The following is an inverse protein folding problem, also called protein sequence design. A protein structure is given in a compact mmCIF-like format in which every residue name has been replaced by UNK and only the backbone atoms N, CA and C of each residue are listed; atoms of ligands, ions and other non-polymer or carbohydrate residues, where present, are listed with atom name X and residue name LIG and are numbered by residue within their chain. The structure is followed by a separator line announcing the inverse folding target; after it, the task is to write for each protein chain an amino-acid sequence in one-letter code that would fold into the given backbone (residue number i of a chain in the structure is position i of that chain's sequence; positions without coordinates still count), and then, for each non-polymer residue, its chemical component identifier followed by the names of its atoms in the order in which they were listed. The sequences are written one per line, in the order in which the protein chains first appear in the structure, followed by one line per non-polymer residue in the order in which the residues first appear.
data_IF_706118493536
#
_entry.id   IF_706118493536
#
_cell.length_a   1.000
_cell.length_b   1.000
_cell.length_c   1.000
_cell.angle_alpha   90.00
_cell.angle_beta   90.00
_cell.angle_gamma   90.00
#
_symmetry.space_group_name_H-M   'P 1'
#
loop_
_entity.id
_entity.type
_entity.pdbx_description
1 polymer ?
#
# COMPACT_ATOMS: atom_id res chain seq x y z
N UNK A 1 -10.88 -7.56 44.61
CA UNK A 1 -10.01 -6.92 43.79
C UNK A 1 -9.48 -7.30 43.00
N UNK A 2 -9.79 -8.46 42.24
CA UNK A 2 -10.99 -7.51 40.86
C UNK A 2 -9.89 -6.59 40.24
N UNK A 3 -8.97 -6.48 39.35
CA UNK A 3 -8.94 -5.72 38.21
C UNK A 3 -8.75 -6.30 36.93
N UNK A 4 -9.99 -6.28 36.56
CA UNK A 4 -10.28 -6.57 35.37
C UNK A 4 -9.81 -5.24 33.94
N UNK A 5 -8.93 -5.95 32.90
CA UNK A 5 -9.92 -5.55 31.74
C UNK A 5 -8.71 -4.67 30.96
N UNK A 6 -8.65 -5.08 29.74
CA UNK A 6 -8.13 -4.53 28.44
C UNK A 6 -7.33 -3.51 28.14
N UNK A 7 -6.32 -4.38 27.06
CA UNK A 7 -6.10 -3.61 26.01
C UNK A 7 -5.33 -4.86 25.06
N UNK A 8 -6.64 -5.60 24.73
CA UNK A 8 -7.19 -5.75 23.34
C UNK A 8 -6.47 -4.69 22.37
N UNK A 9 -5.57 -5.44 21.25
CA UNK A 9 -5.07 -4.54 20.59
C UNK A 9 -3.51 -5.62 19.83
N UNK A 10 -4.24 -7.13 20.19
CA UNK A 10 -3.02 -7.94 19.33
C UNK A 10 -2.73 -7.40 17.74
N UNK A 11 -1.85 -6.64 17.52
CA UNK A 11 -1.40 -6.39 16.44
C UNK A 11 -0.33 -7.64 15.85
N UNK A 12 -1.13 -8.20 15.37
CA UNK A 12 -0.62 -9.59 14.55
C UNK A 12 0.45 -9.31 13.80
N UNK A 13 2.19 -8.99 14.29
CA UNK A 13 3.09 -9.49 13.21
C UNK A 13 2.97 -10.43 11.98
N UNK A 14 2.41 -9.65 11.08
CA UNK A 14 2.36 -9.83 9.86
C UNK A 14 3.97 -9.64 9.18
N UNK A 15 4.83 -10.62 9.74
CA UNK A 15 5.43 -10.89 8.67
C UNK A 15 5.65 -11.63 7.63
N UNK A 16 5.43 -10.39 6.89
CA UNK A 16 5.00 -11.06 5.06
C UNK A 16 6.15 -9.92 4.42
N UNK A 17 7.49 -9.71 4.73
CA UNK A 17 8.16 -9.29 3.83
C UNK A 17 8.42 -10.21 2.99
N UNK A 18 7.54 -10.33 1.68
CA UNK A 18 7.78 -11.13 0.43
C UNK A 18 9.07 -10.53 -0.19
N UNK A 19 10.32 -11.15 0.25
CA UNK A 19 11.47 -11.21 -0.59
C UNK A 19 11.39 -10.75 -1.83
N UNK A 20 11.15 -10.29 -2.22
CA UNK A 20 11.12 -10.15 -3.93
C UNK A 20 12.50 -9.34 -4.14
N UNK A 21 13.61 -10.40 -4.24
CA UNK A 21 15.19 -10.38 -5.01
C UNK A 21 15.28 -10.46 -6.10
N UNK A 22 14.00 -9.70 -7.27
CA UNK A 22 13.32 -10.44 -8.61
C UNK A 22 13.27 -8.87 -8.99
N UNK A 23 14.71 -8.78 -10.12
CA UNK A 23 14.28 -7.72 -11.07
C UNK A 23 13.66 -8.18 -12.21
N UNK A 24 12.53 -8.61 -12.10
CA UNK A 24 11.48 -9.09 -13.04
C UNK A 24 10.76 -7.63 -13.29
N UNK A 25 10.82 -7.72 -14.72
CA UNK A 25 10.68 -6.78 -15.86
C UNK A 25 9.32 -6.41 -15.74
N UNK A 26 8.75 -5.69 -14.82
CA UNK A 26 7.77 -5.57 -14.38
C UNK A 26 6.59 -4.99 -15.64
N UNK A 27 5.82 -5.27 -15.93
CA UNK A 27 4.74 -5.21 -17.20
C UNK A 27 3.73 -3.54 -16.09
N UNK A 28 4.17 -2.26 -16.17
CA UNK A 28 4.01 -1.31 -15.59
C UNK A 28 2.62 -1.04 -16.34
N UNK A 29 2.18 -0.93 -17.06
CA UNK A 29 0.67 -0.69 -17.97
C UNK A 29 -0.23 -1.42 -17.62
N UNK A 30 -0.15 -2.55 -17.19
CA UNK A 30 -1.01 -3.51 -17.14
C UNK A 30 -1.22 -3.59 -15.61
N UNK A 31 -0.18 -3.51 -14.44
CA UNK A 31 -0.63 -3.52 -12.75
C UNK A 31 -1.20 -2.10 -12.70
N UNK A 32 -0.21 -0.79 -13.22
CA UNK A 32 -0.86 0.81 -12.90
C UNK A 32 -2.15 0.80 -13.52
N UNK A 33 -3.02 -0.02 -14.41
CA UNK A 33 -4.33 -0.33 -14.85
C UNK A 33 -5.08 -0.57 -13.82
N UNK A 34 -4.59 -2.22 -13.50
CA UNK A 34 -5.32 -2.15 -12.37
C UNK A 34 -5.51 -1.73 -10.84
N UNK A 35 -4.77 -0.85 -11.10
CA UNK A 35 -4.87 0.25 -9.64
C UNK A 35 -5.89 1.36 -9.95
N UNK A 36 -5.90 1.51 -11.11
CA UNK A 36 -6.55 2.41 -11.60
C UNK A 36 -5.78 3.71 -12.10
N UNK A 37 -4.78 3.73 -12.11
CA UNK A 37 -3.57 5.35 -12.21
C UNK A 37 -4.11 5.77 -13.86
N UNK A 38 -3.98 7.01 -13.77
CA UNK A 38 -5.03 7.82 -15.04
C UNK A 38 -4.04 7.84 -16.04
N UNK A 39 -2.25 7.80 -16.01
CA UNK A 39 -1.28 7.96 -17.07
C UNK A 39 -0.51 6.24 -16.97
N UNK A 40 -1.10 5.10 -17.00
CA UNK A 40 -0.33 3.92 -17.04
C UNK A 40 0.14 3.90 -18.02
N UNK A 41 -0.54 3.74 -19.86
CA UNK A 41 0.33 3.49 -20.51
C UNK A 41 1.39 4.19 -20.57
N UNK A 42 1.64 5.40 -20.64
CA UNK A 42 2.50 6.28 -21.06
C UNK A 42 3.80 6.75 -19.54
N UNK A 43 3.55 5.58 -18.28
CA UNK A 43 4.76 5.49 -17.44
C UNK A 43 6.15 4.75 -17.90
N UNK A 44 6.52 5.71 -17.57
CA UNK A 44 8.56 5.28 -17.78
C UNK A 44 9.31 5.65 -16.47
N UNK A 45 8.77 5.55 -15.32
CA UNK A 45 9.33 6.00 -14.24
C UNK A 45 10.45 6.86 -13.72
N UNK A 46 10.08 8.05 -14.75
CA UNK A 46 11.03 9.46 -14.21
C UNK A 46 10.83 9.66 -12.83
N UNK A 47 11.66 10.14 -12.43
CA UNK A 47 11.51 11.19 -11.24
C UNK A 47 10.44 11.54 -10.73
N UNK A 48 9.83 12.75 -11.79
CA UNK A 48 8.40 13.51 -11.48
C UNK A 48 7.14 12.16 -11.89
N UNK A 49 7.60 11.28 -11.85
CA UNK A 49 6.44 9.78 -12.49
C UNK A 49 6.46 9.25 -10.75
N UNK A 50 7.50 9.17 -10.60
CA UNK A 50 7.69 8.62 -8.79
C UNK A 50 6.66 9.49 -8.12
N UNK A 51 7.08 10.66 -8.17
CA UNK A 51 6.03 11.86 -7.03
C UNK A 51 4.54 11.66 -7.38
N UNK A 52 4.62 11.72 -8.40
CA UNK A 52 3.16 11.45 -9.25
C UNK A 52 2.33 10.18 -8.35
N UNK A 53 3.09 9.00 -8.85
CA UNK A 53 2.96 7.68 -8.73
C UNK A 53 2.71 8.25 -7.02
N UNK A 54 3.80 8.25 -5.98
CA UNK A 54 3.49 8.41 -4.82
C UNK A 54 2.45 9.07 -3.71
N UNK A 55 2.43 10.37 -4.36
CA UNK A 55 1.39 11.25 -4.40
C UNK A 55 -0.40 10.66 -4.64
N UNK A 56 0.09 10.36 -5.75
CA UNK A 56 -1.42 9.81 -5.49
C UNK A 56 -2.14 8.24 -5.20
N UNK A 57 -0.84 7.42 -4.95
CA UNK A 57 -0.85 6.29 -3.91
C UNK A 57 -1.75 6.56 -2.54
N UNK A 58 -0.78 7.75 -1.92
CA UNK A 58 -0.98 8.43 -1.09
C UNK A 58 -2.97 9.00 -0.31
N UNK A 59 -3.15 9.68 -1.90
CA UNK A 59 -4.15 9.49 -1.78
C UNK A 59 -5.46 8.52 -1.83
N UNK A 60 -5.39 7.52 -2.67
CA UNK A 60 -5.94 6.81 -2.98
C UNK A 60 -6.08 5.12 -2.36
N UNK A 61 -4.80 4.92 -2.44
CA UNK A 61 -4.58 3.26 -1.80
C UNK A 61 -3.89 3.10 -0.37
N UNK A 62 -3.17 3.95 -0.10
CA UNK A 62 -1.75 3.75 1.18
C UNK A 62 -2.18 5.18 1.90
N UNK A 63 -3.13 5.14 2.12
CA UNK A 63 -3.33 6.84 3.35
C UNK A 63 -2.90 6.70 4.23
N UNK A 64 -0.95 6.49 4.55
CA UNK A 64 -0.19 6.71 5.84
C UNK A 64 0.33 8.48 6.50
N UNK A 65 -0.06 9.14 5.37
CA UNK A 65 0.42 10.11 6.13
C UNK A 65 -0.66 11.14 6.80
N UNK A 66 -0.45 11.90 7.52
CA UNK A 66 -1.04 13.52 7.87
C UNK A 66 -1.23 14.34 6.58
N UNK A 67 -2.41 14.40 7.20
CA UNK A 67 -2.51 15.93 5.66
C UNK A 67 -1.63 16.80 5.50
N UNK A 68 -1.10 17.38 6.44
CA UNK A 68 -0.29 18.46 6.44
C UNK A 68 0.94 17.57 5.99
N UNK A 69 1.84 16.63 5.87
CA UNK A 69 2.50 16.17 5.36
C UNK A 69 2.56 15.83 3.56
N UNK A 70 1.71 15.69 3.07
CA UNK A 70 1.19 15.13 1.98
C UNK A 70 1.30 16.24 0.78
N UNK A 71 1.73 17.52 1.28
CA UNK A 71 1.85 18.99 0.59
C UNK A 71 3.22 18.57 0.44
N UNK A 72 4.22 17.94 0.72
CA UNK A 72 5.73 17.82 0.52
C UNK A 72 5.57 16.81 -0.49
N UNK A 73 5.36 15.38 -0.52
CA UNK A 73 4.82 14.88 -1.91
C UNK A 73 4.73 15.54 -3.36
N UNK A 74 3.77 16.21 -3.43
CA UNK A 74 3.04 17.15 -4.29
C UNK A 74 3.89 17.92 -4.73
N UNK A 75 4.68 18.79 -3.70
CA UNK A 75 5.91 19.41 -4.88
C UNK A 75 7.02 18.77 -4.78
N UNK A 76 7.43 17.39 -4.54
CA UNK A 76 8.19 16.51 -5.49
C UNK A 76 9.92 16.92 -4.30
N UNK A 77 9.48 17.22 -3.02
CA UNK A 77 10.43 16.93 -1.99
C UNK A 77 10.91 15.27 -2.12
N UNK A 78 12.10 15.63 -2.54
CA UNK A 78 12.39 13.64 -1.68
C UNK A 78 12.72 14.07 -0.18
N UNK A 79 12.90 14.36 0.49
CA UNK A 79 12.61 14.45 1.98
C UNK A 79 11.11 13.87 2.42
N UNK A 80 10.34 14.22 1.84
CA UNK A 80 9.23 14.11 2.30
C UNK A 80 8.72 12.28 1.12
N UNK A 81 9.69 11.95 0.43
CA UNK A 81 9.43 11.10 -0.29
C UNK A 81 9.94 10.12 0.32
N UNK A 82 11.44 10.32 1.00
CA UNK A 82 11.97 9.27 2.17
C UNK A 82 11.43 8.72 3.51
N UNK A 83 10.43 10.10 4.44
CA UNK A 83 9.67 9.77 5.32
C UNK A 83 8.57 9.29 4.61
N UNK A 84 8.04 9.39 3.77
CA UNK A 84 7.06 8.71 3.09
C UNK A 84 7.19 7.14 3.09
N UNK A 85 8.35 6.74 2.36
CA UNK A 85 9.09 5.46 2.28
C UNK A 85 9.22 4.76 3.84
N UNK A 86 9.66 5.32 4.61
CA UNK A 86 10.11 5.24 5.81
C UNK A 86 8.65 4.63 6.64
N UNK A 87 7.65 5.59 6.80
CA UNK A 87 6.21 5.19 7.14
C UNK A 87 5.66 3.61 6.46
N UNK A 88 5.87 3.87 5.19
CA UNK A 88 5.43 2.35 4.43
C UNK A 88 6.44 1.55 4.97
N UNK A 89 7.59 1.20 6.28
CA UNK A 89 8.71 0.15 6.12
C UNK A 89 9.29 -0.31 5.11
N UNK A 90 9.71 0.51 4.25
CA UNK A 90 10.56 0.25 3.16
C UNK A 90 11.62 -0.63 3.69
N UNK A 91 12.32 -1.70 2.80
CA UNK A 91 13.29 -2.55 2.77
C UNK A 91 14.29 -1.59 2.43
N UNK A 92 15.47 -1.39 3.17
CA UNK A 92 17.06 -0.65 3.09
C UNK A 92 17.55 -0.78 1.90
N UNK A 93 16.72 -1.12 0.52
CA UNK A 93 17.25 -1.05 -0.50
C UNK A 93 16.64 -0.08 -1.28
N UNK A 94 15.58 -0.05 -1.09
CA UNK A 94 14.78 1.37 -1.09
C UNK A 94 15.22 2.49 -1.16
N UNK A 95 15.89 2.59 -0.41
CA UNK A 95 16.98 4.47 0.03
C UNK A 95 18.01 4.09 -0.71
N UNK A 96 18.65 2.93 -0.51
CA UNK A 96 19.73 2.68 -1.75
C UNK A 96 19.14 3.07 -3.09
N UNK A 97 18.67 3.01 -3.80
CA UNK A 97 17.56 2.88 -5.03
C UNK A 97 17.46 4.63 -4.60
N UNK A 98 16.68 5.36 -4.19
CA UNK A 98 16.56 6.59 -4.03
C UNK A 98 17.69 7.43 -4.31
N UNK A 99 18.79 6.69 -3.78
CA UNK A 99 19.95 7.75 -3.40
C UNK A 99 20.75 7.18 -4.84
N UNK A 100 20.66 6.18 -5.23
CA UNK A 100 21.16 5.85 -6.67
C UNK A 100 20.35 6.53 -7.84
N UNK A 101 19.23 6.96 -7.66
CA UNK A 101 18.16 7.66 -8.48
C UNK A 101 18.00 5.90 -9.49
N UNK A 102 17.64 5.61 -9.24
CA UNK A 102 16.59 4.28 -9.81
C UNK A 102 15.42 4.20 -9.19
N UNK A 103 14.61 5.29 -9.98
CA UNK A 103 13.18 5.21 -9.49
C UNK A 103 11.96 4.56 -10.23
N UNK A 104 12.85 3.63 -10.94
CA UNK A 104 12.48 2.64 -11.62
C UNK A 104 12.14 1.44 -10.76
N UNK A 105 13.12 0.82 -9.75
CA UNK A 105 13.66 0.01 -8.79
C UNK A 105 12.42 0.70 -7.79
N UNK A 106 12.02 1.69 -7.21
CA UNK A 106 11.35 2.52 -6.41
C UNK A 106 9.91 2.18 -6.55
N UNK A 107 9.41 2.80 -8.17
CA UNK A 107 8.34 2.68 -8.57
C UNK A 107 7.77 1.01 -8.02
N UNK A 108 8.65 0.18 -8.50
CA UNK A 108 8.70 -1.04 -8.89
C UNK A 108 7.29 -1.65 -7.42
N UNK A 109 8.57 -1.14 -6.46
CA UNK A 109 8.53 -1.58 -4.88
C UNK A 109 6.73 -1.29 -4.40
N UNK A 110 6.48 0.52 -4.54
CA UNK A 110 5.67 0.98 -4.72
C UNK A 110 4.28 0.52 -5.73
N UNK A 111 4.25 0.15 -6.29
CA UNK A 111 3.17 -0.13 -7.28
C UNK A 111 2.45 -2.02 -6.78
N UNK A 112 3.72 -2.68 -6.30
CA UNK A 112 3.62 -4.27 -5.71
C UNK A 112 3.03 -3.79 -4.51
N UNK A 113 3.38 -2.55 -3.38
CA UNK A 113 2.93 -2.62 -2.56
C UNK A 113 1.43 -1.85 -2.63
N UNK A 114 1.40 -1.13 -3.60
CA UNK A 114 -0.12 -0.60 -3.51
C UNK A 114 -1.16 -1.85 -3.93
N UNK A 115 -0.65 -2.60 -4.73
CA UNK A 115 -1.46 -3.95 -5.39
C UNK A 115 -1.79 -5.05 -3.77
N UNK A 116 -0.74 -4.64 -3.00
CA UNK A 116 -1.32 -5.64 -1.56
C UNK A 116 -2.31 -5.10 -0.89
N UNK A 117 -1.98 -4.09 -1.14
CA UNK A 117 -3.04 -3.02 0.11
C UNK A 117 -4.42 -3.19 -0.37
N UNK A 118 -4.54 -3.02 -2.03
CA UNK A 118 -5.87 -3.40 -2.67
C UNK A 118 -6.08 -4.76 -2.80
N UNK A 119 -5.35 -5.70 -2.55
CA UNK A 119 -6.11 -7.10 -2.25
C UNK A 119 -6.53 -7.19 -0.85
N UNK A 120 -5.54 -6.37 -0.21
CA UNK A 120 -6.13 -7.30 1.28
C UNK A 120 -7.41 -6.39 1.99
N UNK A 121 -7.37 -5.00 1.59
CA UNK A 121 -9.09 -4.53 1.45
C UNK A 121 -10.25 -5.13 0.36
N UNK A 122 -10.04 -5.47 -0.51
CA UNK A 122 -10.80 -6.53 -1.08
C UNK A 122 -10.99 -8.29 -0.28
N UNK A 123 -10.02 -8.44 0.70
CA UNK A 123 -10.05 -9.83 0.88
C UNK A 123 -11.46 -9.29 2.34
N UNK A 124 -10.09 -8.43 3.16
CA UNK A 124 -11.02 -7.89 4.48
C UNK A 124 -12.70 -7.54 4.37
N UNK A 125 -12.99 -7.41 3.38
CA UNK A 125 -14.73 -6.84 2.92
C UNK A 125 -14.75 -7.78 3.17
N UNK A 126 -14.42 -9.14 2.21
CA UNK A 126 -15.02 -10.31 2.14
C UNK A 126 -15.40 -11.43 3.49
N UNK A 127 -14.85 -11.10 4.37
CA UNK A 127 -14.72 -11.55 5.32
C UNK A 127 -16.11 -10.93 6.52
N UNK A 128 -16.27 -9.94 6.03
CA UNK A 128 -16.96 -9.23 6.93
C UNK A 128 -18.62 -8.76 6.32
N UNK A 129 -18.75 -9.64 4.72
CA UNK A 129 -19.99 -9.62 4.64
C UNK A 129 -20.33 -11.54 4.51
N UNK A 130 -20.00 -12.33 5.95
CA UNK A 130 -20.11 -13.40 5.72
C UNK A 130 -20.99 -13.97 7.08
N UNK A 131 -22.11 -13.25 7.47
CA UNK A 131 -22.89 -13.20 8.80
C UNK A 131 -23.88 -13.45 8.18
N UNK A 132 -24.23 -14.45 7.17
CA UNK A 132 -25.61 -14.63 6.56
C UNK A 132 -25.75 -15.85 7.95
N UNK A 133 -27.10 -14.77 8.83
CA UNK A 133 -28.03 -15.43 9.85
C UNK A 133 -28.84 -16.77 9.54
N UNK A 134 -27.93 -17.52 9.92
CA UNK A 134 -28.71 -18.98 10.18
C UNK A 134 -29.48 -19.24 11.55
N UNK A 135 -30.64 -18.23 11.35
CA UNK A 135 -31.54 -18.15 11.93
C UNK A 135 -32.95 -17.94 11.45
N UNK A 136 -33.70 -19.08 10.53
CA UNK A 136 -35.19 -19.42 11.25
C UNK A 136 -35.65 -20.83 10.64
N UNK A 137 -34.90 -22.33 11.36
CA UNK A 137 -35.45 -23.57 11.73
C UNK A 137 -36.43 -23.35 12.66
N UNK A 138 -37.68 -24.21 11.92
CA UNK A 138 -38.79 -24.43 12.88
C UNK A 138 -39.91 -23.75 13.32
N UNK A 139 -40.88 -23.85 11.80
CA UNK A 139 -42.14 -23.44 12.52
C UNK A 139 -42.92 -24.84 11.80
N UNK A 140 -43.35 -26.17 13.55
CA UNK A 140 -44.44 -26.96 13.13
C UNK A 140 -45.31 -26.60 12.36
N UNK A 141 -45.81 -27.95 11.57
CA UNK A 141 -46.78 -28.34 11.27
C UNK A 141 -47.08 -29.69 12.06
#
# INVERSE_FOLDING_TARGET
LELRSLLLGGRTLFSGILLFSGRQSMHWPIRLRALGFPSADQFTATERELFALASWLEDTHIRQLPPEERGGLRQGSHVALEAYTSELVAPGWVASALQGRDYAAVCSWLVCLALQYAHEEQCGASEAGATIDESDSQLAG
#
